data_IF_216966830102
#
_entry.id   IF_216966830102
#
_cell.length_a   1.000
_cell.length_b   1.000
_cell.length_c   1.000
_cell.angle_alpha   90.00
_cell.angle_beta   90.00
_cell.angle_gamma   90.00
#
_symmetry.space_group_name_H-M   'P 1'
#
loop_
_entity.id
_entity.type
_entity.pdbx_description
1 polymer ?
#
# COMPACT_ATOMS: atom_id res chain seq x y z
N UNK A 1 31.93 14.92 -6.06
CA UNK A 1 31.44 15.53 -4.46
C UNK A 1 31.13 14.68 -3.16
N UNK A 2 31.45 14.37 -2.49
CA UNK A 2 30.80 13.54 -1.19
C UNK A 2 29.71 13.41 -1.38
N UNK A 3 28.36 12.53 -0.73
CA UNK A 3 27.05 12.49 -0.80
C UNK A 3 26.90 13.63 0.55
N UNK A 4 27.65 13.23 1.39
CA UNK A 4 27.67 13.81 2.66
C UNK A 4 27.50 15.38 2.71
N UNK A 5 28.29 16.07 1.76
CA UNK A 5 28.15 17.36 1.25
C UNK A 5 27.13 17.53 1.30
N UNK A 6 26.18 17.66 0.36
CA UNK A 6 24.75 17.59 0.24
C UNK A 6 24.01 17.36 1.62
N UNK A 7 24.04 16.83 2.57
CA UNK A 7 23.08 17.04 3.64
C UNK A 7 23.39 18.09 4.22
N UNK A 8 21.82 18.88 4.33
CA UNK A 8 22.25 19.93 5.46
C UNK A 8 22.53 19.78 7.18
N UNK A 9 23.42 21.24 7.40
CA UNK A 9 23.76 20.77 8.94
C UNK A 9 23.24 20.99 9.46
N UNK A 10 21.73 21.60 9.32
CA UNK A 10 20.72 22.26 10.43
C UNK A 10 19.35 21.40 9.57
N UNK A 11 18.73 20.57 9.82
CA UNK A 11 17.17 20.58 9.19
C UNK A 11 16.24 21.11 9.95
N UNK A 12 15.56 21.38 9.35
CA UNK A 12 14.26 21.80 9.86
C UNK A 12 13.43 20.78 10.63
N UNK A 13 13.55 19.17 10.49
CA UNK A 13 12.95 18.29 10.92
C UNK A 13 13.58 17.38 10.40
N UNK A 14 13.81 15.92 10.90
CA UNK A 14 14.47 14.55 10.08
C UNK A 14 12.98 13.62 9.46
N UNK A 15 13.26 13.12 9.10
CA UNK A 15 11.69 11.68 8.45
C UNK A 15 13.16 10.82 8.65
N UNK A 16 12.25 9.62 9.23
CA UNK A 16 13.24 8.13 9.12
C UNK A 16 12.32 7.38 8.48
N UNK A 17 12.55 7.29 7.33
CA UNK A 17 12.35 5.80 6.18
C UNK A 17 11.38 6.88 4.97
N UNK A 18 11.92 6.18 4.03
CA UNK A 18 11.58 6.94 2.87
C UNK A 18 10.13 5.69 2.09
N UNK A 19 9.25 4.91 2.98
CA UNK A 19 7.69 4.58 2.76
C UNK A 19 7.02 5.83 2.31
N UNK A 20 5.86 5.25 2.25
CA UNK A 20 4.89 6.12 2.19
C UNK A 20 4.75 7.42 3.59
N UNK A 21 4.14 6.84 4.40
CA UNK A 21 4.09 7.37 5.60
C UNK A 21 5.03 8.41 5.55
N UNK A 22 6.30 8.32 5.49
CA UNK A 22 7.43 9.24 5.32
C UNK A 22 7.74 10.42 4.75
N UNK A 23 7.31 9.73 3.20
CA UNK A 23 7.36 10.71 1.96
C UNK A 23 5.92 11.91 2.34
N UNK A 24 5.19 11.53 2.54
CA UNK A 24 4.09 12.12 2.83
C UNK A 24 3.81 13.27 4.32
N UNK A 25 4.95 12.69 5.09
CA UNK A 25 5.34 13.80 6.43
C UNK A 25 6.30 14.42 5.84
N UNK A 26 7.33 14.16 5.05
CA UNK A 26 8.44 15.09 4.44
C UNK A 26 7.33 16.36 3.63
N UNK A 27 6.89 15.66 2.90
CA UNK A 27 6.12 15.91 1.99
C UNK A 27 5.28 17.40 2.98
N UNK A 28 4.26 17.19 3.96
CA UNK A 28 3.62 17.72 4.24
C UNK A 28 4.09 19.04 5.19
N UNK A 29 5.55 18.58 5.96
CA UNK A 29 7.13 19.75 6.70
C UNK A 29 7.05 20.24 5.40
N UNK A 30 7.41 19.77 4.00
CA UNK A 30 7.94 21.12 3.55
C UNK A 30 6.49 21.78 2.49
N UNK A 31 5.64 21.70 2.47
CA UNK A 31 4.30 22.84 2.11
C UNK A 31 4.27 23.62 3.71
N UNK A 32 4.18 23.33 4.46
CA UNK A 32 4.73 23.98 5.93
C UNK A 32 5.49 24.81 6.26
N UNK A 33 6.68 24.79 5.17
CA UNK A 33 7.58 25.86 4.96
C UNK A 33 8.75 25.37 5.84
N UNK A 34 8.63 24.00 6.60
CA UNK A 34 9.65 23.60 7.08
C UNK A 34 10.48 22.52 5.98
N UNK A 35 11.99 22.53 6.25
CA UNK A 35 13.11 21.80 5.64
C UNK A 35 13.76 20.29 5.75
N UNK A 36 12.54 19.34 5.49
CA UNK A 36 13.32 17.99 6.15
C UNK A 36 14.23 17.89 5.31
N UNK A 37 14.72 17.13 6.35
CA UNK A 37 15.88 16.00 5.87
C UNK A 37 15.19 14.26 5.92
N UNK A 38 15.13 13.38 4.99
CA UNK A 38 14.59 12.19 4.77
C UNK A 38 15.63 11.42 4.63
N UNK A 39 15.80 9.96 5.70
CA UNK A 39 16.77 9.00 5.32
C UNK A 39 16.29 7.94 4.98
N UNK A 40 17.02 7.23 4.23
CA UNK A 40 16.16 5.75 3.57
C UNK A 40 17.39 5.02 3.84
N UNK A 41 17.25 3.91 4.61
CA UNK A 41 18.27 2.79 4.43
C UNK A 41 18.67 1.98 2.89
N UNK A 42 17.72 1.98 2.52
CA UNK A 42 17.81 1.46 1.12
C UNK A 42 17.69 2.41 0.14
N UNK A 43 18.54 2.19 -1.37
CA UNK A 43 18.88 2.92 -2.32
C UNK A 43 17.82 3.27 -3.13
N UNK A 44 16.26 3.22 -2.68
CA UNK A 44 15.08 3.24 -3.45
C UNK A 44 14.06 4.03 -2.41
N UNK A 45 13.15 5.03 -2.90
CA UNK A 45 11.82 5.62 -2.00
C UNK A 45 11.11 4.48 -2.31
N UNK A 46 9.56 4.63 -1.69
CA UNK A 46 8.72 3.89 -1.49
C UNK A 46 7.85 2.66 -0.47
N UNK A 47 9.27 2.36 -0.24
CA UNK A 47 9.02 1.14 0.52
C UNK A 47 8.70 0.01 0.57
N UNK A 48 7.13 0.13 0.81
CA UNK A 48 6.36 -1.48 -0.19
C UNK A 48 5.45 -0.68 -1.22
N UNK A 49 5.60 -0.09 -1.55
CA UNK A 49 5.01 0.54 -2.56
C UNK A 49 6.50 0.01 -3.75
N UNK A 50 6.23 -1.19 -4.50
CA UNK A 50 7.42 -1.65 -5.15
C UNK A 50 6.95 -1.66 -6.52
N UNK A 51 7.77 -1.74 -7.46
CA UNK A 51 7.10 -1.82 -9.16
C UNK A 51 8.57 -3.37 -9.49
N UNK A 52 8.20 -3.84 -10.40
CA UNK A 52 8.83 -4.92 -11.04
C UNK A 52 8.30 -5.14 -12.02
N UNK A 53 9.37 -6.43 -12.96
CA UNK A 53 8.88 -6.38 -14.35
C UNK A 53 8.72 -8.19 -14.25
N UNK A 54 7.75 -8.57 -15.11
CA UNK A 54 7.34 -10.67 -14.73
C UNK A 54 7.30 -10.39 -16.28
N UNK A 55 8.38 -11.34 -16.90
CA UNK A 55 7.83 -11.58 -18.43
C UNK A 55 7.91 -10.53 -19.17
N UNK A 56 8.50 -9.39 -18.88
CA UNK A 56 8.33 -8.19 -19.97
C UNK A 56 7.13 -7.30 -19.68
N UNK A 57 6.34 -7.87 -18.64
CA UNK A 57 5.11 -6.86 -18.31
C UNK A 57 5.58 -6.46 -17.19
N UNK A 58 4.70 -4.76 -16.57
CA UNK A 58 5.22 -4.13 -15.36
C UNK A 58 4.46 -4.02 -14.91
N UNK A 59 4.71 -4.53 -13.28
CA UNK A 59 3.87 -5.42 -12.17
C UNK A 59 3.83 -4.49 -10.78
N UNK A 60 3.14 -4.35 -10.19
CA UNK A 60 3.47 -3.84 -8.68
C UNK A 60 3.44 -4.99 -8.07
N UNK A 61 4.74 -5.27 -7.01
CA UNK A 61 5.37 -6.24 -5.92
C UNK A 61 4.88 -6.23 -4.77
N UNK A 62 4.43 -5.20 -4.58
CA UNK A 62 3.83 -4.74 -3.16
C UNK A 62 2.55 -3.70 -2.99
N UNK A 63 2.16 -3.43 -2.92
CA UNK A 63 1.09 -2.09 -2.47
C UNK A 63 0.64 -1.70 -3.80
N UNK A 64 -0.07 -2.30 -4.41
CA UNK A 64 -0.88 -1.60 -5.73
C UNK A 64 -2.23 -1.02 -5.80
N UNK A 65 -2.83 -1.16 -4.63
CA UNK A 65 -4.27 -0.01 -4.49
C UNK A 65 -4.17 0.19 -3.07
N UNK A 66 -5.18 1.33 -3.24
CA UNK A 66 -5.79 1.99 -2.14
C UNK A 66 -7.18 2.22 -2.36
N UNK A 67 -7.94 2.23 -0.86
CA UNK A 67 -9.19 2.33 -0.62
C UNK A 67 -9.81 3.93 -0.75
N UNK A 68 -11.09 3.85 -1.10
CA UNK A 68 -11.54 5.19 -1.26
C UNK A 68 -12.33 5.37 0.06
N UNK A 69 -11.72 5.08 1.04
CA UNK A 69 -12.65 5.38 2.10
C UNK A 69 -11.87 6.55 3.10
N UNK A 70 -12.75 7.90 2.79
CA UNK A 70 -12.04 9.06 3.50
C UNK A 70 -11.29 9.84 2.49
N UNK A 71 -11.29 11.28 2.90
CA UNK A 71 -11.23 12.20 2.20
C UNK A 71 -9.54 12.24 1.98
N UNK A 72 -8.38 11.34 2.99
CA UNK A 72 -6.92 11.41 3.50
C UNK A 72 -6.20 11.36 1.63
N UNK A 73 -6.81 9.65 1.17
CA UNK A 73 -5.82 9.56 0.07
C UNK A 73 -6.27 9.92 -0.94
N UNK A 74 -7.62 10.51 -0.77
CA UNK A 74 -7.71 11.06 -2.28
C UNK A 74 -7.29 12.49 -2.46
N UNK A 75 -7.16 13.41 -1.25
CA UNK A 75 -6.70 14.70 -1.35
C UNK A 75 -5.00 14.89 -1.66
N UNK A 76 -4.49 13.74 -1.21
CA UNK A 76 -3.09 13.40 -1.54
C UNK A 76 -2.77 13.39 -3.31
N UNK A 77 -3.44 12.31 -3.86
CA UNK A 77 -3.48 11.70 -4.74
C UNK A 77 -3.61 12.93 -5.89
N UNK A 78 -5.35 13.96 -5.36
CA UNK A 78 -5.29 14.89 -6.49
C UNK A 78 -4.59 16.29 -6.41
N UNK A 79 -4.13 16.32 -5.11
CA UNK A 79 -2.78 17.52 -4.57
C UNK A 79 -1.50 17.07 -5.44
N UNK A 80 -1.19 15.90 -5.59
CA UNK A 80 -0.46 15.55 -6.62
C UNK A 80 -0.18 15.35 -8.31
N UNK A 81 -1.48 15.55 -8.36
CA UNK A 81 -2.24 15.75 -9.66
C UNK A 81 -2.12 14.05 -10.43
N UNK A 82 -2.10 13.08 -9.32
CA UNK A 82 -1.80 11.71 -10.06
C UNK A 82 -3.53 11.20 -10.40
N UNK A 83 -3.69 10.41 -11.51
CA UNK A 83 -4.55 9.86 -11.95
C UNK A 83 -4.54 8.28 -11.44
N UNK A 84 -5.70 8.35 -10.66
CA UNK A 84 -6.18 6.26 -10.50
C UNK A 84 -7.06 6.13 -11.37
N UNK A 85 -6.96 4.82 -11.10
CA UNK A 85 -7.65 3.83 -12.05
C UNK A 85 -8.64 2.90 -11.34
N UNK A 86 -9.67 2.58 -11.77
CA UNK A 86 -10.95 1.35 -11.11
C UNK A 86 -10.18 -0.12 -11.34
N UNK A 87 -10.10 -0.81 -10.56
CA UNK A 87 -9.72 -2.31 -10.99
C UNK A 87 -10.71 -2.90 -12.00
N UNK A 88 -10.81 -3.27 -12.95
CA UNK A 88 -11.04 -4.03 -14.04
C UNK A 88 -12.14 -5.50 -14.04
N UNK A 89 -12.92 -5.03 -12.63
CA UNK A 89 -13.71 -6.25 -12.03
C UNK A 89 -14.50 -5.92 -10.86
N UNK A 90 -15.53 -6.10 -10.51
CA UNK A 90 -16.13 -6.19 -9.18
C UNK A 90 -15.92 -7.09 -8.21
N UNK A 91 -15.00 -7.05 -7.34
CA UNK A 91 -15.13 -8.07 -6.19
C UNK A 91 -13.25 -8.19 -6.42
N UNK A 92 -13.11 -8.27 -5.15
CA UNK A 92 -11.58 -8.97 -4.87
C UNK A 92 -11.88 -9.98 -4.39
N UNK A 93 -10.59 -11.11 -5.11
CA UNK A 93 -10.46 -12.79 -4.49
C UNK A 93 -9.14 -12.48 -4.23
N UNK A 94 -9.35 -14.28 -3.38
CA UNK A 94 -8.12 -14.92 -2.67
C UNK A 94 -7.65 -16.25 -3.26
N UNK A 95 -6.80 -16.23 -3.24
CA UNK A 95 -6.07 -17.49 -3.87
C UNK A 95 -5.64 -18.30 -2.73
N UNK A 96 -6.72 -18.97 -2.10
CA UNK A 96 -6.72 -19.85 -0.78
C UNK A 96 -6.34 -21.64 -1.27
N UNK A 97 -6.38 -21.97 -0.11
CA UNK A 97 -6.37 -23.70 -0.08
C UNK A 97 -7.47 -24.35 -0.32
N UNK A 98 -7.83 -25.26 -1.33
CA UNK A 98 -8.78 -25.79 -1.92
C UNK A 98 -8.90 -26.90 -0.55
N UNK A 99 -10.38 -27.36 -0.40
CA UNK A 99 -10.96 -27.96 0.64
C UNK A 99 -10.38 -29.86 0.09
N UNK A 100 -10.34 -29.58 -1.08
CA UNK A 100 -9.70 -30.90 -1.86
C UNK A 100 -8.39 -31.39 -1.74
N UNK A 101 -7.44 -30.71 -1.72
CA UNK A 101 -5.83 -30.25 -1.58
C UNK A 101 -6.28 -29.26 -3.17
N UNK A 102 -4.47 -28.89 -3.69
CA UNK A 102 -4.15 -27.41 -4.23
C UNK A 102 -5.15 -26.50 -3.95
N UNK A 103 -5.12 -25.66 -4.51
CA UNK A 103 -5.13 -24.04 -4.70
C UNK A 103 -6.49 -23.46 -5.58
N UNK A 104 -7.15 -22.83 -5.14
CA UNK A 104 -8.59 -22.26 -5.71
C UNK A 104 -8.51 -20.83 -5.44
N UNK A 105 -8.95 -19.79 -6.53
CA UNK A 105 -9.45 -18.58 -6.65
C UNK A 105 -10.74 -18.50 -6.20
N UNK A 106 -10.91 -17.65 -4.72
CA UNK A 106 -12.44 -18.01 -4.01
C UNK A 106 -12.67 -16.50 -4.21
N UNK A 107 -13.86 -15.85 -3.86
CA UNK A 107 -14.29 -14.49 -4.03
C UNK A 107 -14.25 -14.24 -2.74
N UNK A 108 -13.91 -12.54 -2.08
CA UNK A 108 -13.95 -11.96 -0.82
C UNK A 108 -15.17 -12.64 0.15
N UNK A 109 -15.35 -12.71 1.25
CA UNK A 109 -16.45 -12.73 2.07
C UNK A 109 -17.21 -11.73 1.97
N UNK A 110 -18.79 -12.07 1.68
CA UNK A 110 -19.90 -10.14 1.67
C UNK A 110 -19.24 -9.38 2.96
N UNK A 111 -19.10 -10.10 3.90
CA UNK A 111 -19.28 -9.05 4.65
C UNK A 111 -18.04 -9.07 5.11
N UNK A 112 -16.96 -8.68 4.83
CA UNK A 112 -15.53 -9.14 5.10
C UNK A 112 -14.86 -7.31 5.20
N UNK A 113 -14.41 -7.17 6.22
CA UNK A 113 -12.82 -6.47 5.92
C UNK A 113 -11.46 -6.75 5.31
N UNK A 114 -11.37 -6.51 4.01
CA UNK A 114 -9.90 -6.65 4.12
C UNK A 114 -9.94 -8.93 3.96
N UNK A 115 -11.00 -9.27 3.99
CA UNK A 115 -10.49 -10.98 4.12
C UNK A 115 -11.20 -11.34 5.44
N UNK A 116 -11.31 -10.78 5.85
CA UNK A 116 -11.39 -11.00 7.90
C UNK A 116 -13.07 -10.80 7.80
N UNK A 117 -13.52 -11.76 8.06
CA UNK A 117 -14.87 -11.75 8.31
C UNK A 117 -15.79 -10.77 9.69
N UNK A 118 -16.51 -9.79 9.26
CA UNK A 118 -16.92 -8.90 10.66
C UNK A 118 -17.50 -9.53 11.33
N UNK A 119 -18.69 -10.76 11.40
CA UNK A 119 -18.71 -12.00 12.27
C UNK A 119 -18.36 -13.05 12.62
N UNK A 120 -17.85 -14.07 13.24
CA UNK A 120 -17.23 -15.48 12.53
C UNK A 120 -18.43 -16.22 12.84
N UNK A 121 -19.78 -15.98 12.91
CA UNK A 121 -21.05 -17.11 12.81
C UNK A 121 -21.28 -16.96 11.63
N UNK A 122 -20.99 -16.16 10.24
CA UNK A 122 -21.50 -16.04 8.79
C UNK A 122 -21.61 -17.05 8.27
N UNK A 123 -22.18 -17.36 7.48
CA UNK A 123 -22.31 -18.60 6.67
C UNK A 123 -21.24 -19.65 6.00
N UNK A 124 -20.39 -17.74 5.39
CA UNK A 124 -19.39 -17.61 4.56
C UNK A 124 -18.41 -18.15 5.71
N UNK A 125 -18.13 -17.90 6.77
CA UNK A 125 -16.49 -18.59 7.62
C UNK A 125 -16.42 -19.67 7.66
N UNK A 126 -17.57 -20.48 7.54
CA UNK A 126 -17.93 -21.81 7.96
C UNK A 126 -17.43 -22.45 6.16
N UNK A 127 -17.65 -22.17 5.54
CA UNK A 127 -17.34 -22.23 4.18
C UNK A 127 -15.98 -22.30 3.74
N UNK A 128 -15.26 -20.98 4.18
CA UNK A 128 -13.93 -20.77 3.84
C UNK A 128 -12.99 -21.55 4.92
N UNK A 129 -13.44 -21.41 6.52
CA UNK A 129 -12.75 -22.22 7.60
C UNK A 129 -12.43 -23.63 7.12
N UNK A 130 -13.84 -24.34 6.91
CA UNK A 130 -14.03 -25.52 6.72
C UNK A 130 -14.44 -25.92 8.44
N UNK A 131 -15.12 -26.60 8.41
CA UNK A 131 -16.44 -26.85 9.91
C UNK A 131 -15.41 -27.67 10.56
N UNK A 132 -15.13 -27.06 11.61
CA UNK A 132 -14.49 -27.41 12.61
C UNK A 132 -14.59 -29.16 13.66
#
# INVERSE_FOLDING_TARGET
>A
MNPLDAIPTHPGAVVVGGGIAGLVSAWELARAGVRPLLIEARGYLGGLIARGTVGGVDVDLGAETYVLRGTDTSSIVDALGLTSVEPAGSGARLYAPALRGGWELRPFLRDSFLGIPAHPDTPDCAHVLGEA
#
